data_IF_746512048019
#
_entry.id   IF_746512048019
#
_cell.length_a   1.000
_cell.length_b   1.000
_cell.length_c   1.000
_cell.angle_alpha   90.00
_cell.angle_beta   90.00
_cell.angle_gamma   90.00
#
_symmetry.space_group_name_H-M   'P 1'
#
loop_
_entity.id
_entity.type
_entity.pdbx_description
1 polymer ?
#
# COMPACT_ATOMS: atom_id res chain seq x y z
N UNK A 1 25.67 -15.08 3.09
CA UNK A 1 26.51 -14.08 2.76
C UNK A 1 25.75 -12.47 3.06
N UNK A 2 24.73 -12.43 2.67
CA UNK A 2 24.18 -10.96 3.32
C UNK A 2 23.25 -11.71 4.61
N UNK A 3 23.02 -10.89 5.92
CA UNK A 3 22.71 -11.65 7.03
C UNK A 3 22.30 -9.99 7.61
N UNK A 4 22.17 -9.15 7.10
CA UNK A 4 21.79 -7.95 7.16
C UNK A 4 20.39 -6.86 6.18
N UNK A 5 19.17 -6.64 6.50
CA UNK A 5 18.80 -5.67 5.80
C UNK A 5 18.81 -4.44 6.21
N UNK A 6 19.39 -3.17 5.17
CA UNK A 6 19.33 -2.21 5.89
C UNK A 6 18.35 -0.90 4.80
N UNK A 7 17.21 -0.63 5.50
CA UNK A 7 16.26 -0.27 5.26
C UNK A 7 15.98 1.42 5.30
N UNK A 8 15.85 2.41 4.37
CA UNK A 8 15.78 3.50 4.11
C UNK A 8 14.69 4.01 3.95
N UNK A 9 14.06 5.09 4.28
CA UNK A 9 12.45 5.20 4.26
C UNK A 9 12.86 6.84 3.50
N UNK A 10 12.09 7.29 2.25
CA UNK A 10 11.37 8.17 1.38
C UNK A 10 10.21 9.66 2.08
N UNK A 11 10.30 10.30 1.21
CA UNK A 11 9.93 11.95 1.37
C UNK A 11 9.72 12.07 2.92
N UNK A 12 11.04 12.28 3.54
CA UNK A 12 11.06 12.43 4.53
C UNK A 12 10.94 14.19 4.75
N UNK A 13 10.63 15.22 4.60
CA UNK A 13 10.54 16.34 4.59
C UNK A 13 9.52 17.06 5.28
N UNK A 14 9.08 15.94 6.37
CA UNK A 14 8.55 16.21 7.62
C UNK A 14 9.32 17.46 8.78
N UNK A 15 9.88 18.43 8.28
CA UNK A 15 10.21 18.82 10.07
C UNK A 15 9.02 19.16 10.54
N UNK A 16 10.05 18.40 11.76
CA UNK A 16 9.10 18.49 13.20
C UNK A 16 8.53 16.88 13.57
N UNK A 17 8.09 17.12 15.00
CA UNK A 17 7.86 16.13 15.90
C UNK A 17 7.37 14.93 15.52
N UNK A 18 7.07 14.70 14.21
CA UNK A 18 6.15 13.04 13.58
C UNK A 18 7.22 12.09 13.45
N UNK A 19 8.60 12.65 13.29
CA UNK A 19 9.44 11.55 12.47
C UNK A 19 9.42 10.23 13.43
N UNK A 20 9.38 10.34 14.80
CA UNK A 20 9.86 8.66 15.78
C UNK A 20 8.90 8.17 15.70
N UNK A 21 7.38 8.61 15.14
CA UNK A 21 5.96 7.93 14.93
C UNK A 21 6.41 7.50 13.84
N UNK A 22 6.36 7.49 12.81
CA UNK A 22 6.64 7.37 11.52
C UNK A 22 7.65 6.21 11.07
N UNK A 23 8.64 6.16 12.30
CA UNK A 23 9.76 5.01 11.76
C UNK A 23 9.43 4.23 13.36
N UNK A 24 8.62 4.16 14.07
CA UNK A 24 7.92 3.46 14.55
C UNK A 24 7.28 2.08 14.21
N UNK A 25 6.04 3.30 13.36
CA UNK A 25 4.69 2.43 12.44
C UNK A 25 5.68 1.52 12.00
N UNK A 26 6.76 1.83 10.95
CA UNK A 26 7.08 1.54 9.94
C UNK A 26 8.27 0.24 10.29
N UNK A 27 8.84 0.46 11.79
CA UNK A 27 9.47 -0.83 11.80
C UNK A 27 8.75 -1.82 12.68
N UNK A 28 7.76 -1.65 12.63
CA UNK A 28 6.31 -2.48 13.33
C UNK A 28 5.80 -2.98 12.25
N UNK A 29 5.70 -2.15 11.27
CA UNK A 29 5.20 -2.62 9.60
C UNK A 29 5.87 -3.65 8.90
N UNK A 30 7.09 -3.50 8.98
CA UNK A 30 8.56 -4.19 8.68
C UNK A 30 8.85 -5.31 9.30
N UNK A 31 8.32 -4.97 10.73
CA UNK A 31 8.17 -6.85 11.46
C UNK A 31 7.06 -7.62 11.12
N UNK A 32 5.81 -6.93 10.89
CA UNK A 32 4.28 -7.91 10.54
C UNK A 32 5.14 -8.26 9.15
N UNK A 33 6.04 -7.72 7.80
CA UNK A 33 6.00 -7.92 6.99
C UNK A 33 6.79 -9.97 6.93
N UNK A 34 7.82 -9.27 7.95
CA UNK A 34 8.53 -10.38 7.89
C UNK A 34 8.25 -11.82 9.52
N UNK A 35 7.19 -11.41 9.18
CA UNK A 35 6.39 -12.50 11.05
C UNK A 35 6.75 -13.90 10.45
N UNK A 36 7.03 -14.19 9.28
CA UNK A 36 6.94 -15.46 8.70
C UNK A 36 8.26 -16.25 9.38
N UNK A 37 9.29 -15.73 9.79
CA UNK A 37 11.06 -15.58 10.22
C UNK A 37 10.81 -15.20 11.35
N UNK A 38 10.25 -15.75 13.00
CA UNK A 38 10.56 -15.31 14.03
C UNK A 38 11.84 -15.14 14.34
N UNK A 39 12.46 -15.53 14.25
CA UNK A 39 14.26 -15.12 14.32
C UNK A 39 14.54 -14.23 14.09
N UNK A 40 13.89 -13.25 13.10
CA UNK A 40 14.34 -12.02 12.64
C UNK A 40 14.16 -11.04 13.53
N UNK A 41 15.45 -9.99 13.66
CA UNK A 41 15.24 -9.20 14.69
C UNK A 41 15.39 -7.76 13.55
N UNK A 42 14.17 -6.90 13.67
CA UNK A 42 14.34 -5.56 13.26
C UNK A 42 14.27 -4.56 14.18
N UNK A 43 15.46 -3.74 14.37
CA UNK A 43 15.34 -2.44 14.72
C UNK A 43 16.27 -1.07 14.12
N UNK A 44 16.30 0.06 14.81
CA UNK A 44 16.25 1.42 14.64
C UNK A 44 17.75 1.75 14.99
N UNK A 45 18.53 1.88 13.49
CA UNK A 45 20.26 3.05 13.88
C UNK A 45 20.09 4.16 12.99
N UNK A 46 19.87 5.39 13.90
CA UNK A 46 20.11 6.28 13.74
C UNK A 46 18.76 6.81 12.96
N UNK A 47 19.23 6.65 11.34
CA UNK A 47 18.45 7.17 10.84
C UNK A 47 18.02 6.61 9.61
N UNK A 48 18.18 5.20 10.24
CA UNK A 48 17.46 3.52 9.49
C UNK A 48 17.02 2.68 10.27
N UNK A 49 16.46 1.69 9.36
CA UNK A 49 15.72 0.74 10.15
C UNK A 49 16.32 -0.16 9.48
N UNK A 50 17.18 -1.67 10.43
CA UNK A 50 17.88 -2.73 10.36
C UNK A 50 17.61 -3.91 10.65
N UNK A 51 17.54 -4.63 9.59
CA UNK A 51 16.69 -6.12 9.77
C UNK A 51 17.83 -7.42 9.87
N UNK A 52 17.62 -7.97 11.15
CA UNK A 52 19.03 -9.33 11.35
C UNK A 52 17.88 -10.25 10.85
N UNK A 53 18.71 -10.64 10.03
CA UNK A 53 18.09 -12.52 9.21
C UNK A 53 18.24 -13.63 10.17
N UNK A 54 19.17 -13.78 10.77
CA UNK A 54 19.60 -14.90 11.52
C UNK A 54 19.34 -16.02 10.98
N UNK A 55 19.15 -16.14 10.26
CA UNK A 55 19.40 -17.04 8.96
C UNK A 55 18.32 -17.78 7.98
N UNK A 56 17.09 -16.18 8.35
CA UNK A 56 15.92 -16.05 7.29
C UNK A 56 16.59 -15.86 5.67
N UNK A 57 15.62 -16.71 4.72
CA UNK A 57 16.50 -16.37 3.33
C UNK A 57 16.23 -15.04 2.93
N UNK A 58 17.12 -14.32 2.40
CA UNK A 58 17.11 -12.90 1.72
C UNK A 58 16.29 -12.23 0.97
N UNK A 59 16.53 -13.97 -0.05
CA UNK A 59 15.20 -12.97 -1.25
C UNK A 59 14.17 -12.95 -0.84
N UNK A 60 13.35 -13.95 -0.60
CA UNK A 60 12.29 -13.99 0.05
C UNK A 60 12.09 -12.62 1.06
N UNK A 61 13.30 -12.14 1.81
CA UNK A 61 12.63 -11.24 2.81
C UNK A 61 12.76 -9.78 1.99
N UNK A 62 14.04 -9.80 0.53
CA UNK A 62 13.49 -8.54 0.10
C UNK A 62 12.06 -8.41 -0.36
N UNK A 63 11.48 -9.61 -1.19
CA UNK A 63 10.26 -9.63 -1.97
C UNK A 63 9.29 -8.96 -0.57
N UNK A 64 9.15 -9.54 0.08
CA UNK A 64 7.96 -8.98 1.54
C UNK A 64 8.39 -7.50 1.34
N UNK A 65 9.73 -6.93 1.38
CA UNK A 65 10.34 -5.56 1.66
C UNK A 65 9.50 -5.03 0.97
N UNK A 66 9.65 -5.30 -0.80
CA UNK A 66 8.97 -4.42 -1.70
C UNK A 66 7.94 -4.20 -1.71
N UNK A 67 7.03 -4.84 -0.61
CA UNK A 67 5.36 -4.51 -0.68
C UNK A 67 5.31 -3.76 0.37
N UNK A 68 6.27 -3.30 1.22
CA UNK A 68 5.98 -2.64 2.44
C UNK A 68 5.93 -0.77 2.12
N UNK A 69 4.65 -0.32 2.30
CA UNK A 69 4.67 0.96 2.20
C UNK A 69 5.64 1.51 3.31
N UNK A 70 6.31 2.66 2.66
CA UNK A 70 7.11 4.10 3.79
C UNK A 70 8.64 3.96 2.91
N UNK A 71 8.86 2.27 2.74
CA UNK A 71 10.29 2.20 2.42
C UNK A 71 10.30 2.46 1.18
N UNK A 72 11.82 3.73 0.96
CA UNK A 72 11.92 4.32 -0.21
C UNK A 72 13.33 3.47 -1.43
N UNK A 73 14.07 2.31 -0.14
CA UNK A 73 14.85 1.46 -0.90
C UNK A 73 15.41 0.78 0.65
N UNK A 74 16.26 -0.35 -0.04
CA UNK A 74 16.73 -1.43 1.06
C UNK A 74 18.00 -2.21 0.63
N UNK A 75 18.91 -2.72 1.14
CA UNK A 75 19.96 -2.77 0.69
C UNK A 75 20.38 -4.05 1.29
N UNK A 76 20.38 -5.53 1.04
CA UNK A 76 20.87 -6.52 1.36
C UNK A 76 22.59 -6.24 2.09
N UNK A 77 22.55 -6.80 3.11
CA UNK A 77 24.01 -6.45 3.46
C UNK A 77 24.84 -7.43 4.30
N UNK A 78 26.09 -6.85 3.80
CA UNK A 78 27.37 -7.84 4.56
C UNK A 78 27.51 -7.10 5.26
N UNK A 79 27.99 -7.68 6.95
CA UNK A 79 28.30 -7.15 8.02
C UNK A 79 29.88 -7.25 8.10
N UNK A 80 30.76 -6.35 8.18
CA UNK A 80 32.38 -6.67 8.97
C UNK A 80 32.62 -5.82 10.07
N UNK A 81 33.34 -6.68 11.11
CA UNK A 81 34.01 -5.97 11.62
C UNK A 81 35.04 -4.65 11.68
N UNK A 82 35.00 -3.61 12.65
CA UNK A 82 35.79 -2.19 12.62
C UNK A 82 36.98 -2.73 12.16
N UNK A 83 37.38 -3.18 11.47
CA UNK A 83 38.79 -3.48 10.86
C UNK A 83 38.84 -3.58 9.35
N UNK A 84 40.38 -2.62 8.73
CA UNK A 84 39.74 -2.42 7.30
C UNK A 84 40.26 -3.42 6.70
N UNK A 85 40.90 -4.53 7.03
CA UNK A 85 41.13 -5.52 6.20
C UNK A 85 40.50 -6.87 6.38
N UNK A 86 39.17 -7.19 7.40
CA UNK A 86 37.82 -7.69 7.29
C UNK A 86 36.65 -6.75 6.29
N UNK A 87 36.96 -5.70 6.09
CA UNK A 87 36.20 -4.76 5.40
C UNK A 87 36.05 -5.34 3.82
N UNK A 88 37.74 -5.19 3.63
CA UNK A 88 38.28 -5.27 2.00
C UNK A 88 37.75 -7.08 1.83
N UNK A 89 38.16 -7.96 2.79
CA UNK A 89 37.44 -9.21 2.91
C UNK A 89 36.33 -9.82 2.31
N UNK A 90 35.19 -9.08 3.15
CA UNK A 90 33.94 -8.59 3.22
C UNK A 90 33.59 -7.86 1.58
N UNK A 91 34.20 -6.83 0.79
CA UNK A 91 34.01 -6.26 -0.09
C UNK A 91 34.32 -7.44 -1.38
N UNK A 92 35.54 -7.93 -1.13
CA UNK A 92 35.51 -9.33 -2.32
C UNK A 92 34.68 -10.26 -1.95
N UNK A 93 34.35 -10.58 -1.15
CA UNK A 93 33.06 -11.66 -1.14
C UNK A 93 31.77 -11.14 -1.81
N UNK A 94 31.22 -10.05 -1.44
CA UNK A 94 30.37 -9.24 -2.18
C UNK A 94 30.37 -8.74 -3.60
N UNK A 95 31.55 -8.83 -4.01
CA UNK A 95 31.93 -8.04 -5.71
C UNK A 95 32.10 -9.43 -6.63
N UNK A 96 33.10 -10.46 -5.55
CA UNK A 96 32.87 -12.04 -6.57
C UNK A 96 31.19 -12.44 -6.53
N UNK A 97 30.53 -12.36 -5.38
CA UNK A 97 28.73 -12.97 -5.81
C UNK A 97 27.91 -12.00 -6.67
N UNK A 98 28.16 -10.67 -6.50
CA UNK A 98 27.12 -9.48 -7.66
C UNK A 98 27.52 -9.74 -9.23
N UNK A 99 29.26 -10.12 -9.37
CA UNK A 99 29.63 -9.52 -10.31
C UNK A 99 30.26 -10.87 -10.91
N UNK A 100 29.94 -11.79 -10.45
CA UNK A 100 30.73 -13.21 -10.25
C UNK A 100 32.12 -13.44 -11.34
N UNK A 101 32.89 -11.98 -10.54
CA UNK A 101 34.24 -11.91 -10.72
C UNK A 101 34.70 -10.86 -11.45
N UNK A 102 34.24 -10.74 -12.43
CA UNK A 102 34.24 -10.02 -14.17
C UNK A 102 33.29 -8.82 -13.75
N UNK A 103 33.98 -7.39 -14.44
CA UNK A 103 33.19 -6.53 -14.70
C UNK A 103 33.59 -5.28 -14.21
N UNK A 104 32.96 -4.20 -14.13
CA UNK A 104 33.36 -2.61 -13.32
C UNK A 104 32.55 -2.63 -12.17
N UNK A 105 33.64 -2.03 -11.39
CA UNK A 105 33.07 -1.43 -10.24
C UNK A 105 32.89 0.08 -9.73
N UNK A 106 32.56 0.44 -9.11
CA UNK A 106 32.76 2.17 -7.90
C UNK A 106 32.88 1.56 -6.52
N UNK A 107 33.59 2.37 -5.80
CA UNK A 107 33.34 1.85 -4.66
C UNK A 107 32.95 3.53 -3.76
N UNK A 108 31.77 3.19 -3.29
CA UNK A 108 31.35 4.22 -2.09
C UNK A 108 31.52 4.73 -0.82
N UNK A 109 32.53 5.27 -0.04
CA UNK A 109 32.63 4.90 1.28
C UNK A 109 31.73 5.84 1.96
N UNK A 110 31.05 6.09 3.02
CA UNK A 110 30.29 6.91 4.07
C UNK A 110 31.35 6.30 5.84
N UNK A 111 31.79 7.54 6.00
CA UNK A 111 32.27 7.28 7.39
C UNK A 111 31.57 7.93 8.51
N UNK A 112 30.26 7.37 8.53
CA UNK A 112 29.59 7.46 10.24
C UNK A 112 30.41 7.56 11.45
N UNK A 113 31.23 6.46 11.61
CA UNK A 113 31.77 6.46 12.77
C UNK A 113 33.60 7.89 12.57
N UNK A 114 33.51 8.82 13.10
CA UNK A 114 34.53 10.05 13.34
C UNK A 114 35.88 9.36 13.98
N UNK A 115 35.58 8.20 14.71
CA UNK A 115 36.95 7.76 15.60
C UNK A 115 37.49 6.58 14.33
N UNK A 116 36.99 5.79 13.45
CA UNK A 116 37.64 5.17 12.23
C UNK A 116 39.08 5.69 11.72
N UNK A 117 40.50 5.08 11.83
CA UNK A 117 41.40 6.23 11.37
C UNK A 117 41.70 6.59 10.03
N UNK A 118 40.82 5.95 8.79
CA UNK A 118 40.48 6.12 7.37
C UNK A 118 39.63 6.81 7.36
N UNK A 119 39.56 8.33 6.43
CA UNK A 119 38.42 9.11 5.67
C UNK A 119 37.64 8.02 4.60
N UNK A 120 36.90 8.56 4.03
CA UNK A 120 35.59 8.53 3.18
C UNK A 120 36.47 7.42 2.09
N UNK A 121 37.05 8.51 0.90
CA UNK A 121 38.12 8.29 -0.09
C UNK A 121 39.09 7.15 0.33
N UNK A 122 39.82 7.72 1.67
CA UNK A 122 40.81 6.57 2.12
C UNK A 122 39.93 5.32 1.61
N UNK A 123 39.35 5.03 2.93
CA UNK A 123 38.50 3.56 2.84
C UNK A 123 37.96 2.97 1.22
N UNK A 124 37.42 3.77 0.56
CA UNK A 124 36.83 3.75 -1.09
C UNK A 124 38.13 3.13 -1.70
N UNK A 125 39.25 3.92 -1.49
CA UNK A 125 40.74 3.40 -2.50
C UNK A 125 41.22 2.22 -2.28
N UNK A 126 41.34 1.77 -0.22
CA UNK A 126 41.61 0.43 0.01
C UNK A 126 40.81 -0.79 -0.17
N UNK A 127 39.57 -0.74 -0.27
CA UNK A 127 39.05 -1.04 -0.75
C UNK A 127 38.70 -1.71 -1.99
N UNK A 128 39.12 -0.28 -2.93
CA UNK A 128 38.58 -0.45 -4.60
C UNK A 128 40.10 -1.41 -4.86
N UNK A 129 41.51 -1.16 -4.16
CA UNK A 129 42.82 -1.63 -4.84
C UNK A 129 42.76 -3.42 -3.96
N UNK A 130 42.16 -3.28 -3.28
CA UNK A 130 42.28 -5.15 -2.97
C UNK A 130 40.92 -5.53 -3.48
N UNK A 131 39.83 -5.04 -4.03
CA UNK A 131 39.31 -6.03 -4.92
C UNK A 131 39.65 -6.40 -6.01
N UNK A 132 40.57 -5.26 -6.94
CA UNK A 132 41.12 -5.18 -7.95
C UNK A 132 42.22 -6.37 -7.82
N UNK A 133 43.05 -6.50 -6.32
CA UNK A 133 44.11 -7.47 -6.41
C UNK A 133 43.53 -9.00 -6.44
N UNK A 134 42.16 -8.53 -5.69
CA UNK A 134 41.77 -10.31 -5.80
C UNK A 134 41.04 -11.04 -6.70
N UNK A 135 40.16 -10.18 -7.52
CA UNK A 135 39.92 -10.63 -8.74
C UNK A 135 40.00 -9.99 -9.65
N UNK A 136 40.93 -10.75 -10.88
CA UNK A 136 41.77 -9.77 -11.53
C UNK A 136 40.53 -9.07 -12.88
N UNK A 137 39.93 -10.09 -13.02
CA UNK A 137 38.57 -9.99 -14.11
C UNK A 137 37.94 -8.49 -14.25
N UNK A 138 38.27 -8.00 -12.97
CA UNK A 138 37.35 -6.79 -12.51
C UNK A 138 37.93 -5.15 -13.24
N UNK A 139 37.35 -4.29 -12.89
CA UNK A 139 37.79 -2.56 -13.41
C UNK A 139 37.75 -1.61 -12.58
N UNK A 140 38.13 -0.80 -12.05
CA UNK A 140 37.38 0.58 -12.15
C UNK A 140 36.62 1.31 -13.02
N UNK A 141 35.62 1.91 -12.77
CA UNK A 141 35.03 3.02 -13.22
C UNK A 141 34.08 3.89 -12.63
N UNK A 142 34.58 4.84 -12.33
CA UNK A 142 33.19 5.87 -11.74
C UNK A 142 32.34 6.32 -11.93
N UNK A 143 32.32 6.46 -13.65
CA UNK A 143 31.44 7.17 -14.00
C UNK A 143 30.09 5.90 -14.74
N UNK A 144 30.20 4.82 -14.75
CA UNK A 144 29.30 4.22 -15.31
C UNK A 144 29.68 2.19 -15.23
N UNK A 145 29.91 2.45 -13.43
CA UNK A 145 29.97 1.15 -13.29
C UNK A 145 28.85 0.02 -13.10
N UNK A 146 28.55 -1.27 -13.76
CA UNK A 146 28.30 -2.29 -13.49
C UNK A 146 27.81 -2.52 -11.96
N UNK A 147 28.65 -2.45 -11.20
CA UNK A 147 28.24 -2.43 -9.40
C UNK A 147 28.89 -1.14 -8.84
N UNK A 148 28.08 -0.22 -7.88
CA UNK A 148 28.28 0.38 -6.90
C UNK A 148 28.22 -0.16 -5.53
N UNK A 149 29.62 -0.58 -4.88
CA UNK A 149 29.60 -1.20 -3.55
C UNK A 149 29.64 0.13 -3.00
N UNK A 150 28.78 0.09 -2.03
CA UNK A 150 28.56 1.26 -0.80
C UNK A 150 29.25 0.17 0.61
N UNK A 151 30.49 1.07 0.71
CA UNK A 151 30.80 0.73 2.56
C UNK A 151 30.46 1.88 3.31
N UNK A 152 29.54 1.56 4.50
CA UNK A 152 29.01 2.64 5.31
C UNK A 152 29.32 2.32 6.50
N UNK A 153 30.78 2.81 7.09
CA UNK A 153 31.29 2.38 8.53
C UNK A 153 30.83 2.82 9.90
N UNK A 154 30.14 2.65 10.33
CA UNK A 154 29.22 2.68 11.94
C UNK A 154 29.79 2.54 12.93
N UNK A 155 29.19 3.14 14.23
CA UNK A 155 30.41 3.15 15.58
C UNK A 155 30.52 1.23 16.11
N UNK A 156 29.56 0.90 15.54
CA UNK A 156 29.88 -0.66 16.27
C UNK A 156 30.01 -2.13 15.41
N UNK A 157 29.92 -1.21 13.98
CA UNK A 157 30.20 -2.62 12.52
C UNK A 157 30.54 -1.80 11.26
N UNK A 158 31.05 -2.17 10.06
CA UNK A 158 30.96 -1.43 8.87
C UNK A 158 29.93 -2.40 8.19
N UNK A 159 29.37 -1.78 7.48
CA UNK A 159 27.92 -2.49 6.13
C UNK A 159 28.83 -2.27 5.00
N UNK A 160 28.58 -3.22 4.12
CA UNK A 160 29.09 -3.61 3.09
C UNK A 160 28.05 -4.33 2.08
N UNK A 161 27.97 -3.37 1.08
CA UNK A 161 26.50 -3.80 -0.13
C UNK A 161 26.04 -3.73 -1.24
N UNK A 162 26.24 -4.26 -1.83
CA UNK A 162 25.49 -3.73 -3.59
C UNK A 162 24.31 -2.78 -3.52
N UNK A 163 24.53 -1.86 -4.15
CA UNK A 163 23.18 -1.00 -5.04
C UNK A 163 21.82 -1.06 -4.42
N UNK A 164 21.00 0.14 -3.59
CA UNK A 164 19.95 0.10 -3.40
C UNK A 164 19.12 -0.14 -3.99
N UNK A 165 17.91 -1.03 -3.77
CA UNK A 165 16.97 -1.66 -4.70
C UNK A 165 15.25 -0.94 -3.79
N UNK A 166 14.80 -0.12 -4.88
CA UNK A 166 13.78 0.69 -4.59
C UNK A 166 12.88 0.07 -4.29
N UNK A 167 12.19 0.50 -2.88
CA UNK A 167 10.89 0.16 -2.24
C UNK A 167 10.04 1.17 -3.06
N UNK A 168 8.77 0.83 -2.67
CA UNK A 168 7.29 1.34 -3.21
C UNK A 168 7.54 3.34 -2.71
N UNK A 169 8.01 3.45 -1.93
CA UNK A 169 7.64 5.07 -1.12
C UNK A 169 6.38 5.07 -0.56
N UNK A 170 6.01 6.10 -0.36
CA UNK A 170 4.67 6.34 -0.01
C UNK A 170 4.61 6.41 1.84
N UNK A 171 4.22 6.67 2.55
CA UNK A 171 3.83 6.58 4.01
C UNK A 171 3.83 4.81 4.62
N UNK A 172 4.04 4.82 6.17
CA UNK A 172 4.03 3.78 6.70
C UNK A 172 2.12 3.58 7.16
N UNK A 173 1.58 2.55 6.40
CA UNK A 173 0.52 2.49 6.94
C UNK A 173 -0.16 2.62 8.22
N UNK A 174 -0.71 3.62 9.10
CA UNK A 174 -1.19 4.10 10.45
C UNK A 174 -0.87 5.22 10.49
N UNK A 175 -0.13 5.76 9.66
CA UNK A 175 0.31 7.33 9.75
C UNK A 175 -0.36 8.16 9.58
N UNK A 176 -1.11 8.11 8.46
CA UNK A 176 -2.65 8.76 7.92
C UNK A 176 -4.18 8.72 9.10
N UNK A 177 -3.86 8.01 10.04
CA UNK A 177 -5.23 7.66 10.77
C UNK A 177 -6.19 6.44 9.94
N UNK A 178 -6.76 6.54 10.09
CA UNK A 178 -8.14 5.27 10.09
C UNK A 178 -9.44 5.85 8.43
N UNK A 179 -9.21 5.16 7.66
CA UNK A 179 -10.69 5.15 7.11
C UNK A 179 -11.40 3.93 6.67
N UNK A 180 -12.70 4.36 6.02
CA UNK A 180 -13.96 3.06 5.46
C UNK A 180 -13.17 3.39 4.10
N UNK A 181 -13.15 2.39 3.40
CA UNK A 181 -13.07 1.91 2.08
C UNK A 181 -14.02 1.40 1.49
N UNK A 182 -15.02 1.82 0.66
CA UNK A 182 -16.17 1.27 0.11
C UNK A 182 -15.56 0.30 -1.66
N UNK A 183 -15.11 -1.23 -1.24
CA UNK A 183 -14.47 -2.34 -2.24
C UNK A 183 -15.67 -2.47 -3.08
N UNK A 184 -15.46 -2.46 -4.27
CA UNK A 184 -16.64 -3.55 -5.32
C UNK A 184 -15.58 -4.42 -6.15
N UNK A 185 -16.25 -5.56 -6.74
CA UNK A 185 -16.20 -6.52 -7.75
C UNK A 185 -15.29 -5.67 -8.96
N UNK A 186 -15.08 -4.05 -9.11
CA UNK A 186 -14.53 -4.29 -10.21
C UNK A 186 -12.74 -3.31 -10.47
N UNK A 187 -12.69 -2.94 -10.98
CA UNK A 187 -10.96 -2.80 -11.42
C UNK A 187 -10.76 -1.26 -10.62
N UNK A 188 -11.67 -0.25 -10.21
CA UNK A 188 -11.32 0.68 -9.65
C UNK A 188 -10.88 0.82 -8.05
N UNK A 189 -11.91 0.69 -7.80
CA UNK A 189 -11.99 0.25 -6.08
C UNK A 189 -10.98 -0.74 -5.18
N UNK A 190 -10.08 -1.65 -5.56
CA UNK A 190 -8.99 -1.96 -5.51
C UNK A 190 -7.55 -1.46 -5.28
N UNK A 191 -8.06 -0.22 -6.57
CA UNK A 191 -7.03 0.32 -6.51
C UNK A 191 -6.94 1.51 -6.23
N UNK A 192 -8.01 2.34 -5.69
CA UNK A 192 -8.14 3.05 -4.72
C UNK A 192 -8.09 2.79 -3.26
N UNK A 193 -8.08 2.05 -3.02
CA UNK A 193 -8.01 1.01 -1.84
C UNK A 193 -5.97 0.99 -1.77
N UNK A 194 -5.43 0.97 -2.64
CA UNK A 194 -3.82 0.50 -2.82
C UNK A 194 -3.71 1.70 -2.39
N UNK A 195 -4.04 2.78 -3.22
CA UNK A 195 -3.53 4.35 -3.48
C UNK A 195 -3.84 4.62 -1.76
N UNK A 196 -4.49 4.46 -1.02
CA UNK A 196 -5.67 4.92 -0.14
C UNK A 196 -4.09 4.22 0.97
N UNK A 197 -3.91 3.22 1.17
CA UNK A 197 -2.69 2.45 1.97
C UNK A 197 -1.08 2.94 1.58
N UNK A 198 -0.83 3.30 0.67
CA UNK A 198 0.31 4.08 -0.02
C UNK A 198 0.72 5.56 0.65
N UNK A 199 -0.56 5.85 1.34
CA UNK A 199 -0.57 7.20 1.61
C UNK A 199 -0.90 7.34 2.99
N UNK A 200 -0.26 5.88 3.87
CA UNK A 200 -0.45 5.48 5.21
C UNK A 200 -1.68 5.41 6.19
N UNK A 201 -2.83 5.18 5.40
CA UNK A 201 -4.06 5.01 5.66
C UNK A 201 -4.02 3.65 6.35
N UNK A 202 -4.60 3.53 7.53
CA UNK A 202 -5.21 2.49 7.67
C UNK A 202 -6.78 2.02 7.51
N UNK A 203 -6.72 1.13 6.35
CA UNK A 203 -8.62 1.14 6.23
C UNK A 203 -8.97 -0.49 6.85
N UNK A 204 -10.38 -0.20 6.83
CA UNK A 204 -11.63 -1.08 7.49
C UNK A 204 -12.35 -1.26 5.93
N UNK A 205 -12.82 -2.00 5.10
CA UNK A 205 -12.87 -2.39 4.00
C UNK A 205 -14.69 -2.78 4.00
N UNK A 206 -15.62 -2.26 3.36
CA UNK A 206 -17.10 -2.42 3.14
C UNK A 206 -17.67 -2.64 1.64
N UNK A 207 -17.80 -3.94 1.53
CA UNK A 207 -18.73 -4.40 0.43
C UNK A 207 -20.06 -4.72 0.80
N UNK A 208 -20.75 -3.75 -0.23
CA UNK A 208 -22.48 -3.85 -0.31
C UNK A 208 -22.58 -5.00 -0.93
N UNK A 209 -23.51 -6.21 -0.75
CA UNK A 209 -23.74 -7.10 -1.51
C UNK A 209 -25.85 -7.49 -1.63
N UNK A 210 -26.60 -7.37 -2.00
CA UNK A 210 -28.01 -7.51 -2.41
C UNK A 210 -28.40 -8.96 -2.66
N UNK A 211 -27.95 -10.11 -2.20
CA UNK A 211 -28.73 -11.64 -1.60
C UNK A 211 -29.27 -11.99 -1.33
N UNK A 212 -30.61 -12.63 -1.86
CA UNK A 212 -30.07 -13.80 -2.88
C UNK A 212 -29.57 -13.06 -4.03
N UNK A 213 -30.25 -11.81 -4.51
CA UNK A 213 -30.09 -11.20 -5.92
C UNK A 213 -28.84 -11.33 -6.60
N UNK A 214 -27.52 -11.02 -5.60
CA UNK A 214 -26.36 -11.64 -5.89
C UNK A 214 -25.51 -12.59 -5.71
N UNK A 215 -24.85 -13.54 -6.83
CA UNK A 215 -24.22 -14.63 -6.25
C UNK A 215 -23.06 -14.93 -5.35
N UNK A 216 -23.12 -15.81 -4.36
CA UNK A 216 -21.90 -16.18 -3.93
C UNK A 216 -20.85 -15.85 -4.81
N UNK A 217 -20.72 -15.85 -5.75
CA UNK A 217 -19.25 -15.66 -6.51
C UNK A 217 -18.91 -14.26 -6.54
N UNK A 218 -20.05 -13.65 -6.46
CA UNK A 218 -19.90 -11.73 -6.55
C UNK A 218 -19.07 -11.93 -5.19
N UNK A 219 -19.29 -12.31 -3.81
CA UNK A 219 -18.95 -12.08 -2.75
C UNK A 219 -17.42 -12.47 -2.44
N UNK A 220 -16.88 -13.73 -2.77
CA UNK A 220 -15.86 -14.90 -2.87
C UNK A 220 -14.86 -13.63 -3.85
N UNK A 221 -15.61 -13.72 -5.09
CA UNK A 221 -14.68 -12.50 -5.74
C UNK A 221 -14.25 -11.66 -4.77
N UNK A 222 -15.14 -10.35 -4.00
CA UNK A 222 -14.57 -9.44 -3.39
C UNK A 222 -13.00 -10.05 -1.98
N UNK A 223 -13.72 -10.92 -1.75
CA UNK A 223 -12.67 -12.05 -0.61
C UNK A 223 -11.72 -11.79 -0.97
N UNK A 224 -11.31 -12.22 -2.37
CA UNK A 224 -9.86 -12.73 -2.91
C UNK A 224 -9.62 -11.46 -3.57
N UNK A 225 -10.33 -10.44 -3.72
CA UNK A 225 -9.37 -8.96 -4.16
C UNK A 225 -8.80 -8.52 -2.55
N UNK A 226 -9.79 -8.98 -1.37
CA UNK A 226 -8.94 -8.61 -0.29
C UNK A 226 -7.50 -9.33 0.26
N UNK A 227 -7.88 -10.54 -0.24
CA UNK A 227 -6.51 -11.51 -0.03
C UNK A 227 -5.18 -10.75 -0.47
N UNK A 228 -5.67 -10.45 -2.19
CA UNK A 228 -4.17 -10.24 -2.63
C UNK A 228 -3.80 -8.49 -2.31
N UNK A 229 -4.98 -7.37 -1.62
CA UNK A 229 -4.70 -6.17 -1.30
C UNK A 229 -3.73 -6.51 -0.13
N UNK A 230 -4.18 -7.42 0.85
CA UNK A 230 -3.11 -8.00 2.14
C UNK A 230 -1.97 -8.17 1.85
N UNK A 231 -1.76 -8.75 0.80
CA UNK A 231 -0.27 -9.00 0.33
C UNK A 231 0.63 -7.49 0.78
N UNK A 232 0.05 -6.34 0.55
CA UNK A 232 0.48 -5.05 0.22
C UNK A 232 0.15 -4.18 2.24
N UNK A 233 -1.19 -4.52 2.85
CA UNK A 233 -2.00 -3.61 3.44
C UNK A 233 -1.60 -4.46 5.40
N UNK A 234 -1.15 -5.71 4.61
CA UNK A 234 -1.50 -6.84 6.17
C UNK A 234 -2.75 -7.33 6.40
N UNK A 235 -2.96 -7.23 7.51
CA UNK A 235 -4.54 -7.54 7.99
C UNK A 235 -5.68 -6.12 7.12
N UNK A 236 -6.39 -6.59 6.64
CA UNK A 236 -7.41 -6.18 6.24
C UNK A 236 -8.81 -6.96 7.14
N UNK A 237 -9.97 -5.97 7.72
CA UNK A 237 -11.22 -5.94 8.01
C UNK A 237 -11.81 -5.35 6.36
N UNK A 238 -12.92 -6.86 6.70
CA UNK A 238 -14.28 -6.81 5.06
C UNK A 238 -15.51 -6.85 5.74
N UNK A 239 -15.70 -5.63 5.77
CA UNK A 239 -17.29 -5.22 6.58
C UNK A 239 -18.07 -5.83 5.20
N UNK A 240 -18.94 -7.21 5.40
CA UNK A 240 -20.37 -7.46 4.19
C UNK A 240 -21.49 -6.92 4.86
N UNK A 241 -21.95 -6.16 3.83
CA UNK A 241 -23.61 -5.54 4.50
C UNK A 241 -24.39 -5.72 3.14
N UNK A 242 -25.85 -6.05 3.50
CA UNK A 242 -26.69 -6.22 2.47
C UNK A 242 -27.65 -4.94 2.42
N UNK A 243 -27.66 -4.96 1.10
CA UNK A 243 -28.60 -3.27 0.59
C UNK A 243 -29.71 -3.75 -0.01
N UNK A 244 -30.37 -4.62 0.63
CA UNK A 244 -31.51 -5.98 -0.68
C UNK A 244 -32.65 -4.77 -0.64
N UNK A 245 -32.70 -4.85 1.15
CA UNK A 245 -34.34 -3.88 1.49
C UNK A 245 -34.25 -2.63 0.80
N UNK A 246 -32.65 -1.84 1.09
CA UNK A 246 -32.42 -0.58 0.40
C UNK A 246 -32.79 -0.55 -0.74
N UNK A 247 -32.61 -1.13 -1.32
CA UNK A 247 -32.68 -1.42 -2.97
C UNK A 247 -34.95 -1.74 -3.27
N UNK A 248 -34.67 -2.19 -2.60
CA UNK A 248 -36.85 -2.68 -2.88
C UNK A 248 -37.23 -1.15 -2.46
N UNK A 249 -37.06 -0.46 -1.14
CA UNK A 249 -37.94 0.58 -1.06
C UNK A 249 -37.57 1.93 -1.85
N UNK A 250 -36.26 1.91 -2.70
CA UNK A 250 -35.68 2.72 -3.58
C UNK A 250 -36.67 2.82 -4.83
N UNK A 251 -36.68 1.10 -5.38
CA UNK A 251 -37.13 0.71 -6.46
C UNK A 251 -38.83 0.92 -6.35
N UNK A 252 -39.57 1.24 -5.28
CA UNK A 252 -40.92 0.95 -4.86
C UNK A 252 -41.56 2.42 -4.91
N UNK A 253 -40.95 3.10 -4.13
CA UNK A 253 -40.93 4.42 -3.39
C UNK A 253 -40.80 5.90 -4.60
N UNK A 254 -39.31 5.15 -5.15
CA UNK A 254 -38.50 6.86 -5.88
C UNK A 254 -38.27 6.62 -7.16
N UNK A 255 -38.31 7.70 -8.17
CA UNK A 255 -38.14 7.69 -8.96
C UNK A 255 -36.74 7.15 -9.88
N UNK A 256 -36.95 6.01 -11.22
CA UNK A 256 -36.37 5.16 -11.98
C UNK A 256 -34.90 5.76 -11.57
N UNK A 257 -35.00 7.09 -12.37
CA UNK A 257 -33.68 7.81 -13.14
C UNK A 257 -32.96 7.65 -11.85
N UNK A 258 -33.39 8.39 -10.52
CA UNK A 258 -32.65 8.48 -9.20
C UNK A 258 -32.18 7.08 -8.82
N UNK A 259 -32.40 6.10 -8.77
CA UNK A 259 -32.13 5.24 -7.98
C UNK A 259 -30.48 4.78 -7.61
N UNK A 260 -29.70 4.81 -8.55
CA UNK A 260 -28.30 4.57 -8.41
C UNK A 260 -27.62 5.99 -7.28
N UNK A 261 -28.22 7.07 -7.51
CA UNK A 261 -27.73 7.98 -7.01
C UNK A 261 -28.10 7.82 -5.13
N UNK A 262 -29.72 7.95 -5.08
CA UNK A 262 -30.11 6.93 -3.53
C UNK A 262 -29.77 5.97 -2.88
N UNK A 263 -29.07 5.32 -3.91
CA UNK A 263 -28.25 3.76 -3.00
C UNK A 263 -26.97 3.82 -2.67
N UNK A 264 -26.22 5.05 -3.47
CA UNK A 264 -24.88 5.45 -3.66
C UNK A 264 -24.94 6.44 -2.19
N UNK A 265 -26.23 7.12 -1.70
CA UNK A 265 -26.20 7.98 -0.63
C UNK A 265 -26.61 7.27 0.66
N UNK A 266 -27.51 5.96 0.22
CA UNK A 266 -27.33 5.05 1.45
C UNK A 266 -26.49 4.27 1.74
N UNK A 267 -25.64 3.80 0.47
CA UNK A 267 -24.07 2.96 1.33
C UNK A 267 -23.19 4.44 2.06
N UNK A 268 -23.46 5.38 1.26
CA UNK A 268 -22.35 6.33 2.16
C UNK A 268 -22.91 6.74 3.32
N UNK A 269 -23.82 6.78 3.85
CA UNK A 269 -24.83 6.62 5.00
C UNK A 269 -24.56 6.01 6.06
N UNK A 270 -24.49 4.25 5.36
CA UNK A 270 -23.99 3.15 6.39
C UNK A 270 -22.39 2.82 6.60
N UNK A 271 -21.28 3.83 5.67
CA UNK A 271 -20.33 3.80 5.84
C UNK A 271 -20.29 5.30 6.55
N UNK A 272 -20.93 6.24 6.68
CA UNK A 272 -20.27 6.91 7.81
C UNK A 272 -20.63 6.23 9.28
N UNK A 273 -21.64 5.90 9.36
CA UNK A 273 -21.69 5.24 10.94
C UNK A 273 -21.10 3.81 11.08
N UNK A 274 -20.63 3.67 9.92
CA UNK A 274 -19.53 2.54 10.41
C UNK A 274 -18.18 3.11 10.71
N UNK A 275 -17.85 4.28 10.06
CA UNK A 275 -16.65 4.94 10.53
C UNK A 275 -16.52 5.29 11.57
N UNK A 276 -17.72 5.72 12.21
CA UNK A 276 -17.91 6.22 13.80
C UNK A 276 -17.67 5.09 14.86
N UNK A 277 -17.89 3.72 14.63
CA UNK A 277 -17.60 2.81 15.22
C UNK A 277 -16.07 2.02 14.93
N UNK A 278 -15.57 2.43 13.95
CA UNK A 278 -14.11 1.94 13.71
C UNK A 278 -13.64 2.79 13.99
N UNK A 279 -13.70 4.46 14.31
CA UNK A 279 -12.56 5.69 15.25
C UNK A 279 -12.25 6.33 13.32
N UNK A 280 -12.77 5.69 12.29
CA UNK A 280 -12.24 6.29 10.64
C UNK A 280 -12.80 7.74 10.83
N UNK A 281 -11.87 8.42 10.04
CA UNK A 281 -11.83 10.16 9.51
C UNK A 281 -12.05 10.46 8.40
N UNK A 282 -12.63 9.56 7.60
CA UNK A 282 -12.40 9.55 6.10
C UNK A 282 -13.18 8.45 5.35
N UNK A 283 -14.12 8.48 4.40
CA UNK A 283 -14.24 7.69 3.16
C UNK A 283 -13.79 7.49 1.89
N UNK A 284 -13.05 6.31 1.45
CA UNK A 284 -12.66 6.08 -0.08
C UNK A 284 -13.11 5.37 -0.78
N UNK A 285 -13.38 6.23 -1.81
CA UNK A 285 -14.04 5.55 -3.11
C UNK A 285 -12.91 5.35 -4.79
N UNK A 286 -13.49 4.51 -5.09
CA UNK A 286 -13.10 4.26 -6.64
C UNK A 286 -13.39 4.97 -7.48
N UNK A 287 -13.99 6.19 -7.25
CA UNK A 287 -14.74 7.10 -8.39
C UNK A 287 -13.69 7.90 -8.88
N UNK A 288 -14.05 8.06 -10.19
CA UNK A 288 -13.05 8.74 -11.09
C UNK A 288 -14.14 9.35 -12.32
N UNK A 289 -13.72 10.94 -12.16
CA UNK A 289 -14.67 12.00 -12.69
C UNK A 289 -14.74 11.42 -13.89
N UNK A 290 -16.55 11.70 -14.47
CA UNK A 290 -16.58 11.56 -16.01
C UNK A 290 -16.51 9.99 -16.36
N UNK A 291 -16.32 9.04 -15.97
CA UNK A 291 -16.43 7.60 -16.27
C UNK A 291 -17.65 6.98 -16.50
N UNK A 292 -18.25 7.11 -16.15
CA UNK A 292 -19.95 6.73 -15.67
C UNK A 292 -21.22 7.74 -15.19
N UNK A 293 -22.07 7.56 -15.73
CA UNK A 293 -23.11 8.38 -15.25
C UNK A 293 -23.28 8.86 -13.78
N UNK A 294 -23.71 8.12 -12.71
CA UNK A 294 -23.10 7.75 -11.55
C UNK A 294 -21.85 8.68 -11.04
N UNK A 295 -21.12 9.21 -11.95
CA UNK A 295 -19.71 9.57 -11.38
C UNK A 295 -19.45 11.17 -11.82
N UNK A 296 -20.37 11.85 -12.42
CA UNK A 296 -20.63 13.26 -13.15
C UNK A 296 -20.40 14.18 -11.70
N UNK A 297 -19.85 15.37 -12.08
CA UNK A 297 -19.38 16.13 -10.71
C UNK A 297 -21.24 16.55 -9.69
N UNK A 298 -21.95 16.37 -10.59
CA UNK A 298 -23.18 16.66 -10.26
C UNK A 298 -24.02 15.29 -9.25
N UNK A 299 -23.43 14.29 -9.91
CA UNK A 299 -23.66 12.69 -9.16
C UNK A 299 -22.90 12.73 -8.08
N UNK A 300 -21.70 12.97 -7.75
CA UNK A 300 -20.27 13.17 -6.86
C UNK A 300 -21.14 13.96 -5.72
N UNK A 301 -21.30 15.26 -6.29
CA UNK A 301 -21.93 16.10 -4.91
C UNK A 301 -23.06 16.14 -4.39
N UNK A 302 -24.38 15.17 -5.20
CA UNK A 302 -25.49 14.57 -4.84
C UNK A 302 -25.12 13.73 -3.69
N UNK A 303 -24.49 12.66 -3.92
CA UNK A 303 -24.17 11.34 -3.41
C UNK A 303 -22.95 11.79 -1.74
N UNK A 304 -22.40 12.82 -1.94
CA UNK A 304 -21.22 13.37 -0.90
C UNK A 304 -22.12 14.37 0.02
N UNK A 305 -22.99 14.90 -0.16
CA UNK A 305 -23.78 15.78 0.94
C UNK A 305 -24.82 14.80 1.91
N UNK A 306 -24.66 13.24 1.64
CA UNK A 306 -24.93 12.00 2.06
C UNK A 306 -24.11 11.82 3.77
N UNK A 307 -22.85 12.56 3.69
CA UNK A 307 -22.30 12.40 4.56
C UNK A 307 -20.86 13.31 4.91
N UNK A 308 -20.92 13.66 6.30
CA UNK A 308 -20.13 15.03 7.08
C UNK A 308 -18.66 14.61 7.12
N UNK A 309 -17.95 13.12 6.98
CA UNK A 309 -16.93 12.84 6.72
C UNK A 309 -15.95 12.88 5.12
N UNK A 310 -15.00 13.78 5.40
CA UNK A 310 -13.91 13.67 4.30
C UNK A 310 -13.97 12.79 3.30
N UNK A 311 -14.23 12.74 1.84
CA UNK A 311 -14.21 11.59 0.89
C UNK A 311 -13.36 11.96 0.05
N UNK A 312 -12.42 10.70 0.39
CA UNK A 312 -10.68 10.94 -1.02
C UNK A 312 -11.34 9.66 -1.85
N UNK A 313 -10.72 10.38 -3.10
CA UNK A 313 -11.07 9.76 -4.29
C UNK A 313 -9.79 9.61 -4.89
N UNK A 314 -8.69 8.63 -4.69
CA UNK A 314 -7.25 8.32 -5.10
C UNK A 314 -7.52 8.56 -7.23
N UNK A 315 -8.70 8.53 -7.74
CA UNK A 315 -8.96 7.95 -8.84
C UNK A 315 -9.80 8.86 -9.93
N UNK A 316 -9.56 9.77 -8.74
CA UNK A 316 -11.12 11.39 -9.43
C UNK A 316 -10.50 12.31 -10.78
N UNK A 317 -8.98 11.99 -11.14
CA UNK A 317 -8.82 12.91 -12.36
C UNK A 317 -7.44 12.26 -12.98
N UNK A 318 -7.65 10.46 -12.84
CA UNK A 318 -6.94 9.02 -13.26
C UNK A 318 -7.43 8.92 -14.41
N UNK A 319 -7.06 8.68 -15.90
CA UNK A 319 -7.76 7.44 -16.92
C UNK A 319 -7.88 6.35 -16.57
N UNK A 320 -8.45 5.72 -17.25
CA UNK A 320 -9.03 3.97 -17.31
C UNK A 320 -7.46 3.45 -17.75
N UNK A 321 -7.22 3.76 -18.10
CA UNK A 321 -5.77 3.00 -19.02
C UNK A 321 -4.58 3.05 -17.56
N UNK A 322 -4.43 4.46 -17.23
CA UNK A 322 -3.52 4.43 -15.98
C UNK A 322 -4.40 3.27 -14.61
N UNK A 323 -5.38 3.75 -14.45
CA UNK A 323 -5.70 2.72 -13.47
C UNK A 323 -6.18 0.89 -13.44
N UNK A 324 -6.29 0.72 -14.95
CA UNK A 324 -5.92 -0.67 -15.55
C UNK A 324 -3.92 -0.80 -15.54
N UNK A 325 -3.75 -0.48 -15.73
CA UNK A 325 -2.08 -0.34 -15.46
C UNK A 325 -1.43 -0.80 -14.36
N UNK A 326 -2.13 0.03 -12.96
CA UNK A 326 -2.23 -0.05 -12.01
C UNK A 326 -2.82 -1.57 -10.73
N UNK A 327 -4.00 -1.72 -11.40
CA UNK A 327 -4.19 -2.78 -11.38
C UNK A 327 -3.44 -4.15 -11.61
N UNK A 328 -3.42 -4.26 -12.82
CA UNK A 328 -2.19 -5.15 -13.39
C UNK A 328 -0.91 -5.54 -12.36
N UNK A 329 -0.35 -4.42 -12.21
CA UNK A 329 1.03 -4.60 -11.18
C UNK A 329 0.63 -4.80 -9.96
N UNK A 330 -0.27 -4.70 -9.21
CA UNK A 330 -0.79 -4.45 -8.13
C UNK A 330 -1.42 -6.33 -8.02
N UNK A 331 -1.63 -6.50 -9.01
CA UNK A 331 -2.59 -8.30 -9.47
C UNK A 331 -4.10 -8.31 -8.91
N UNK A 332 -4.70 -7.18 -9.22
CA UNK A 332 -6.07 -7.07 -8.98
C UNK A 332 -6.81 -7.28 -10.27
N UNK A 333 -5.92 -7.02 -11.38
CA UNK A 333 -7.09 -7.30 -12.30
C UNK A 333 -7.48 -8.05 -12.84
N UNK A 334 -6.98 -9.02 -12.82
CA UNK A 334 -7.22 -10.66 -13.68
C UNK A 334 -9.03 -11.14 -12.55
N UNK A 335 -8.76 -10.97 -11.20
CA UNK A 335 -9.77 -11.11 -10.63
C UNK A 335 -10.84 -10.09 -10.81
N UNK A 336 -10.56 -8.74 -10.95
CA UNK A 336 -11.74 -7.96 -11.09
C UNK A 336 -12.30 -8.21 -12.08
N UNK A 337 -12.11 -8.47 -13.62
CA UNK A 337 -12.93 -8.75 -14.52
C UNK A 337 -13.38 -10.52 -14.71
N UNK A 338 -13.67 -11.20 -14.14
CA UNK A 338 -14.14 -12.04 -13.91
C UNK A 338 -15.66 -11.48 -14.29
N UNK A 339 -16.60 -12.31 -14.63
CA UNK A 339 -18.19 -12.29 -15.03
C UNK A 339 -18.74 -12.77 -13.94
N UNK A 340 -19.43 -10.99 -12.90
CA UNK A 340 -20.40 -11.36 -11.80
C UNK A 340 -21.31 -10.01 -12.00
N UNK A 341 -22.65 -10.32 -11.37
CA UNK A 341 -23.50 -9.68 -11.20
C UNK A 341 -22.87 -8.14 -9.68
N UNK A 342 -23.07 -7.07 -10.35
CA UNK A 342 -22.59 -5.62 -9.45
C UNK A 342 -24.18 -5.80 -8.54
N UNK A 343 -24.06 -5.25 -7.07
CA UNK A 343 -25.53 -4.71 -6.37
C UNK A 343 -25.81 -3.79 -7.32
N UNK A 344 -25.03 -2.65 -7.78
CA UNK A 344 -25.17 -1.75 -8.23
C UNK A 344 -25.92 -1.67 -9.84
N UNK A 345 -25.92 -2.35 -10.29
CA UNK A 345 -26.21 -2.69 -11.48
C UNK A 345 -27.62 -3.77 -11.71
N UNK A 346 -27.78 -4.67 -10.72
CA UNK A 346 -29.05 -5.39 -10.82
C UNK A 346 -30.16 -4.66 -10.95
N UNK A 347 -30.40 -3.11 -10.29
CA UNK A 347 -31.21 -2.72 -10.54
C UNK A 347 -31.32 -0.96 -10.80
N UNK A 348 -30.06 -1.33 -12.12
CA UNK A 348 -30.02 -0.45 -12.61
C UNK A 348 -31.25 0.46 -13.49
N UNK A 349 -31.31 2.01 -13.43
CA UNK A 349 -31.50 2.40 -14.30
C UNK A 349 -31.55 2.22 -15.93
N UNK A 350 -33.04 2.56 -17.02
CA UNK A 350 -32.33 2.36 -18.12
C UNK A 350 -32.03 3.16 -18.49
N UNK A 351 -32.30 4.62 -17.59
CA UNK A 351 -31.83 6.19 -18.19
C UNK A 351 -31.75 6.77 -17.10
N UNK A 352 -30.44 6.36 -16.86
CA UNK A 352 -29.68 7.21 -15.28
C UNK A 352 -29.74 8.87 -15.84
N UNK A 353 -30.09 9.45 -14.58
CA UNK A 353 -29.90 10.76 -14.57
C UNK A 353 -28.31 11.18 -14.60
N UNK A 354 -27.85 11.64 -15.48
CA UNK A 354 -26.23 12.02 -15.46
C UNK A 354 -26.33 13.43 -14.58
N UNK A 355 -27.32 14.20 -14.81
CA UNK A 355 -27.20 15.76 -13.67
C UNK A 355 -28.30 15.47 -12.87
N UNK A 356 -28.04 14.52 -12.05
CA UNK A 356 -29.10 14.78 -10.36
C UNK A 356 -28.92 16.19 -9.92
N UNK A 357 -29.68 16.72 -9.84
CA UNK A 357 -30.20 18.32 -8.83
C UNK A 357 -30.02 17.57 -7.23
N UNK A 358 -29.58 17.70 -6.35
CA UNK A 358 -29.39 17.99 -5.11
C UNK A 358 -30.84 18.05 -4.07
N UNK A 359 -31.19 19.16 -4.64
CA UNK A 359 -32.88 19.10 -3.19
C UNK A 359 -33.75 18.16 -4.43
N UNK A 360 -33.47 17.40 -5.88
CA UNK A 360 -34.54 16.60 -6.25
C UNK A 360 -34.42 15.24 -5.50
N UNK A 361 -32.91 14.88 -5.29
CA UNK A 361 -32.53 13.49 -4.72
C UNK A 361 -33.08 13.50 -3.28
N UNK A 362 -32.72 14.51 -2.23
CA UNK A 362 -33.38 14.87 -1.16
C UNK A 362 -34.80 14.66 -1.09
N UNK A 363 -35.75 15.17 -2.08
CA UNK A 363 -36.94 14.95 -1.67
C UNK A 363 -37.39 13.52 -2.73
N UNK A 364 -36.55 12.77 -3.36
CA UNK A 364 -36.70 11.82 -3.66
C UNK A 364 -36.68 10.69 -2.40
N UNK A 365 -36.00 10.99 -1.28
CA UNK A 365 -35.72 10.31 -0.22
C UNK A 365 -36.70 10.63 0.95
N UNK A 366 -37.07 11.74 1.07
CA UNK A 366 -38.09 11.88 1.95
C UNK A 366 -39.22 10.65 1.86
N UNK A 367 -39.28 9.73 0.78
CA UNK A 367 -40.75 8.72 0.63
C UNK A 367 -39.98 7.56 1.24
N UNK A 368 -38.70 7.56 1.90
CA UNK A 368 -37.97 6.62 2.66
C UNK A 368 -37.52 6.55 3.95
N UNK A 369 -37.80 5.43 4.59
CA UNK A 369 -37.01 5.46 6.11
C UNK A 369 -35.70 5.22 6.25
N UNK A 370 -34.90 6.04 5.67
CA UNK A 370 -33.45 6.33 6.18
C UNK A 370 -33.35 5.59 7.06
N UNK A 371 -33.61 6.48 8.52
CA UNK A 371 -32.36 5.95 9.60
C UNK A 371 -32.56 4.49 9.56
N UNK A 372 -34.05 3.55 10.01
CA UNK A 372 -34.07 2.73 10.23
C UNK A 372 -33.52 1.63 8.76
N UNK A 373 -33.27 1.64 7.55
CA UNK A 373 -32.93 1.28 6.34
C UNK A 373 -31.56 1.10 7.08
N UNK A 374 -30.94 2.20 7.01
CA UNK A 374 -29.37 2.28 7.74
C UNK A 374 -28.85 1.15 8.41
N UNK A 375 -29.98 1.56 9.93
CA UNK A 375 -29.90 0.74 10.93
C UNK A 375 -30.29 -1.11 10.87
N UNK A 376 -31.22 -1.53 9.26
CA UNK A 376 -31.48 -2.87 9.19
C UNK A 376 -30.05 -3.22 8.48
N UNK A 377 -29.99 -2.70 7.76
CA UNK A 377 -28.35 -2.82 6.71
C UNK A 377 -27.37 -3.28 7.91
N UNK A 378 -26.84 -2.21 8.31
CA UNK A 378 -25.58 -2.23 9.74
C UNK A 378 -26.09 -3.53 10.49
N UNK A 379 -27.37 -3.83 10.54
CA UNK A 379 -27.61 -5.10 11.83
C UNK A 379 -27.21 -6.14 10.50
N UNK A 380 -27.59 -6.45 9.43
CA UNK A 380 -27.26 -7.55 8.46
C UNK A 380 -25.12 -7.98 8.70
N UNK A 381 -24.98 -6.97 8.77
CA UNK A 381 -23.31 -7.14 8.85
C UNK A 381 -22.02 -8.33 9.52
N UNK A 382 -21.87 -8.81 8.36
CA UNK A 382 -20.71 -10.03 8.85
C UNK A 382 -19.52 -9.01 8.52
N UNK A 383 -18.46 -9.42 9.49
CA UNK A 383 -17.24 -9.33 9.46
C UNK A 383 -15.64 -9.96 9.21
N UNK A 384 -14.83 -9.95 8.58
CA UNK A 384 -14.00 -10.89 7.84
C UNK A 384 -12.79 -10.54 8.56
N UNK A 385 -11.82 -11.43 8.75
CA UNK A 385 -10.48 -10.48 8.86
C UNK A 385 -9.22 -11.08 8.01
N UNK A 386 -9.31 -10.77 6.93
CA UNK A 386 -8.50 -11.17 5.74
C UNK A 386 -6.88 -10.82 5.38
N UNK A 387 -6.12 -11.90 5.37
CA UNK A 387 -4.72 -11.77 5.73
C UNK A 387 -4.08 -11.96 6.61
N UNK A 388 -2.53 -12.63 6.76
CA UNK A 388 -1.98 -13.01 7.87
C UNK A 388 -0.49 -13.11 7.61
#
# INVERSE_FOLDING_TARGET
MYNHILIRYGELTTKGANRSDMEQILERNVRQALAAWPQVRVGRIHTRIVVELHGAPVEPALQKLQRVFGISSFSPVAVAPLDMKAICETAIQVVKHELAGKGAFKVEARRGNKQFPLDSPAIAREVGASVLRALPDTRVDVHQPDLVLEVDVRKAQAYVYPRRVPGLGGFPIGMSGRAIALLSGGIDSPVAVWKAMKRGLSLDLVHYHSFPFTSERAQRKVEDLVGILAQWGGRLPLHLISVTEIQAEIRKHCPESLRTVLLRRMMFRIATQLATECRAGALITGDSLGQVASQTLSALNAVDAATTLTVIRPLATEDKLDIIDVAKRIGTYETSVQPFDDCCSLFAPRRPKTNPKLDEVERAEERLDVENLVAAALDSRECKMIGA
#
